data_IF_853163881521
#
_entry.id   IF_853163881521
#
_cell.length_a   1.000
_cell.length_b   1.000
_cell.length_c   1.000
_cell.angle_alpha   90.00
_cell.angle_beta   90.00
_cell.angle_gamma   90.00
#
_symmetry.space_group_name_H-M   'P 1'
#
loop_
_entity.id
_entity.type
_entity.pdbx_description
1 polymer ?
#
# COMPACT_ATOMS: atom_id res chain seq x y z
N UNK A 1 12.71 -15.75 14.23
CA UNK A 1 13.96 -16.50 14.62
C UNK A 1 13.95 -18.18 14.13
N UNK A 2 15.59 -18.74 13.33
CA UNK A 2 15.57 -20.37 13.72
C UNK A 2 15.74 -20.66 15.29
N UNK A 3 15.13 -21.52 15.70
CA UNK A 3 14.94 -22.20 16.70
C UNK A 3 16.44 -22.82 17.52
N UNK A 4 17.50 -22.21 17.00
CA UNK A 4 18.84 -21.49 17.81
C UNK A 4 19.43 -20.53 17.76
N UNK A 5 18.40 -19.63 17.88
CA UNK A 5 18.62 -18.27 17.84
C UNK A 5 19.31 -17.53 16.07
N UNK A 6 19.29 -18.22 15.74
CA UNK A 6 19.95 -17.67 14.37
C UNK A 6 19.06 -17.38 13.31
N UNK A 7 19.70 -16.56 12.28
CA UNK A 7 19.16 -16.18 11.04
C UNK A 7 18.03 -17.15 10.34
N UNK A 8 17.00 -16.95 10.12
CA UNK A 8 16.43 -17.57 9.14
C UNK A 8 16.80 -17.92 8.29
N UNK A 9 17.22 -19.02 7.19
CA UNK A 9 17.56 -19.64 6.48
C UNK A 9 16.85 -19.73 5.43
N UNK A 10 16.46 -19.53 4.19
CA UNK A 10 15.54 -19.15 3.22
C UNK A 10 15.12 -20.77 2.33
N UNK A 11 15.55 -21.45 2.84
CA UNK A 11 14.94 -23.19 2.76
C UNK A 11 13.43 -23.16 3.71
N UNK A 12 14.41 -23.14 5.01
CA UNK A 12 13.09 -22.96 6.24
C UNK A 12 12.39 -22.85 6.04
N UNK A 13 12.68 -20.63 5.54
CA UNK A 13 11.33 -20.04 5.60
C UNK A 13 10.54 -20.53 4.57
N UNK A 14 10.84 -21.17 3.19
CA UNK A 14 9.49 -21.47 2.35
C UNK A 14 8.77 -22.54 3.01
N UNK A 15 9.28 -23.40 3.39
CA UNK A 15 8.52 -24.48 4.35
C UNK A 15 7.45 -23.90 4.62
N UNK A 16 7.78 -23.50 6.45
CA UNK A 16 6.85 -22.44 6.77
C UNK A 16 5.85 -21.63 6.18
N UNK A 17 5.99 -20.55 5.12
CA UNK A 17 5.27 -19.78 4.30
C UNK A 17 3.90 -21.15 3.64
N UNK A 18 4.66 -21.90 2.91
CA UNK A 18 3.91 -22.87 2.32
C UNK A 18 2.59 -23.10 2.98
N UNK A 19 2.90 -23.67 4.54
CA UNK A 19 2.24 -24.00 5.56
C UNK A 19 1.45 -23.07 5.95
N UNK A 20 1.88 -21.51 6.15
CA UNK A 20 0.84 -20.26 6.13
C UNK A 20 0.02 -20.17 5.33
N UNK A 21 0.24 -20.49 4.20
CA UNK A 21 -0.45 -20.07 2.78
C UNK A 21 -1.70 -20.99 2.70
N UNK A 22 -1.31 -22.11 3.23
CA UNK A 22 -2.30 -23.24 2.71
C UNK A 22 -3.35 -23.16 3.79
N UNK A 23 -2.47 -22.75 4.82
CA UNK A 23 -3.89 -23.14 5.97
C UNK A 23 -4.96 -21.69 6.19
N UNK A 24 -4.03 -20.61 5.87
CA UNK A 24 -5.36 -19.00 5.23
C UNK A 24 -6.01 -19.31 4.26
N UNK A 25 -5.96 -20.65 3.53
CA UNK A 25 -6.40 -20.80 2.26
C UNK A 25 -6.65 -19.98 0.59
N UNK A 26 -5.06 -19.25 0.95
CA UNK A 26 -4.05 -19.05 -0.19
C UNK A 26 -3.06 -19.33 -0.35
N UNK A 27 -3.16 -20.73 -1.34
CA UNK A 27 -2.20 -21.35 -1.73
C UNK A 27 -1.11 -20.80 -3.10
N UNK A 28 -1.58 -20.02 -3.73
CA UNK A 28 -1.06 -19.54 -4.81
C UNK A 28 -0.18 -18.19 -4.60
N UNK A 29 -0.25 -17.69 -2.92
CA UNK A 29 0.26 -16.07 -2.89
C UNK A 29 1.46 -16.29 -2.61
N UNK A 30 2.41 -15.71 -3.27
CA UNK A 30 4.27 -15.60 -3.51
C UNK A 30 4.19 -14.95 -2.00
N UNK A 31 5.56 -15.08 -1.10
CA UNK A 31 5.55 -14.08 0.06
C UNK A 31 5.90 -12.56 -0.61
N UNK A 32 6.53 -11.98 -1.81
CA UNK A 32 6.74 -10.69 -2.70
C UNK A 32 5.40 -10.27 -2.74
N UNK A 33 4.26 -11.17 -3.10
CA UNK A 33 3.19 -10.22 -3.43
C UNK A 33 2.35 -9.23 -2.15
N UNK A 34 2.83 -9.51 -0.79
CA UNK A 34 3.24 -9.02 0.52
C UNK A 34 3.52 -8.06 0.36
N UNK A 35 4.56 -7.60 -0.50
CA UNK A 35 5.11 -6.48 -0.98
C UNK A 35 4.58 -5.39 -1.44
N UNK A 36 4.28 -6.17 -2.39
CA UNK A 36 3.19 -5.81 -3.26
C UNK A 36 1.92 -4.74 -2.85
N UNK A 37 1.06 -5.42 -2.38
CA UNK A 37 0.08 -5.40 -1.31
C UNK A 37 0.66 -4.23 -0.74
N UNK A 38 1.26 -4.08 0.16
CA UNK A 38 1.57 -2.91 1.05
C UNK A 38 2.15 -1.72 0.48
N UNK A 39 2.66 -1.53 -0.95
CA UNK A 39 2.97 -0.88 -1.78
C UNK A 39 1.16 -0.27 -2.37
N UNK A 40 0.84 -1.48 -2.64
CA UNK A 40 -0.45 -0.63 -3.48
C UNK A 40 -1.41 0.15 -2.26
N UNK A 41 -1.44 -0.25 -1.00
CA UNK A 41 -2.49 0.01 0.06
C UNK A 41 -1.45 1.54 0.40
N UNK A 42 -0.64 1.71 0.63
CA UNK A 42 0.24 2.94 0.60
C UNK A 42 0.42 4.33 0.13
N UNK A 43 0.55 4.22 -1.63
CA UNK A 43 -0.09 4.76 -2.61
C UNK A 43 -1.84 4.96 -2.56
N UNK A 44 -3.28 4.55 -2.03
CA UNK A 44 -4.11 4.09 -1.98
C UNK A 44 -4.07 5.13 -0.66
N UNK A 45 -4.02 5.44 0.37
CA UNK A 45 -3.67 5.95 1.45
C UNK A 45 -2.88 7.63 1.12
N UNK A 46 -2.26 7.75 0.07
CA UNK A 46 -1.97 9.21 -0.49
C UNK A 46 -0.65 8.97 -0.51
N UNK A 47 -0.13 8.08 -0.28
CA UNK A 47 1.97 8.35 0.05
C UNK A 47 2.11 9.17 -1.41
N UNK A 48 3.05 10.55 -1.13
CA UNK A 48 3.78 11.03 -2.25
C UNK A 48 4.67 9.68 -2.88
N UNK A 49 5.33 9.90 -3.97
CA UNK A 49 6.66 9.58 -4.62
C UNK A 49 7.45 8.90 -3.61
N UNK A 50 8.31 10.43 -3.32
CA UNK A 50 9.26 9.94 -2.51
C UNK A 50 8.89 8.88 -0.99
N UNK A 51 7.84 9.24 -0.58
CA UNK A 51 7.74 8.08 0.43
C UNK A 51 8.02 6.53 0.11
N UNK A 52 6.60 6.61 -1.25
CA UNK A 52 6.93 5.28 -1.61
C UNK A 52 8.28 4.40 -2.57
N UNK A 53 8.93 5.42 -2.91
CA UNK A 53 10.35 5.61 -2.73
C UNK A 53 10.94 5.18 -1.64
N UNK A 54 11.13 5.47 -0.64
CA UNK A 54 11.80 5.45 0.69
C UNK A 54 11.25 3.85 1.05
N UNK A 55 9.79 3.94 1.42
CA UNK A 55 8.95 2.16 1.93
C UNK A 55 10.07 0.98 1.00
N UNK A 56 9.84 1.39 -0.56
CA UNK A 56 10.60 0.59 -1.53
C UNK A 56 11.85 0.57 -1.18
N UNK A 57 12.52 1.36 -0.75
CA UNK A 57 14.05 0.98 -0.29
C UNK A 57 15.17 1.20 -1.38
N UNK A 58 15.38 2.46 -1.99
CA UNK A 58 16.73 2.77 -3.34
C UNK A 58 15.63 2.29 -4.76
N UNK A 59 14.60 1.65 -4.97
CA UNK A 59 14.17 1.37 -6.01
C UNK A 59 13.63 2.59 -6.97
N UNK A 60 14.04 1.75 -8.26
CA UNK A 60 13.60 3.23 -9.13
C UNK A 60 11.87 3.74 -9.08
N UNK A 61 12.09 5.27 -9.64
CA UNK A 61 10.70 5.99 -9.82
C UNK A 61 10.19 5.56 -11.01
N UNK A 62 10.31 4.82 -11.89
CA UNK A 62 9.79 4.13 -12.83
C UNK A 62 8.56 3.25 -11.85
N UNK A 63 9.05 2.09 -10.96
CA UNK A 63 8.55 1.36 -9.97
C UNK A 63 7.73 1.44 -9.18
N UNK A 64 7.82 2.83 -8.51
CA UNK A 64 6.68 3.82 -7.48
C UNK A 64 5.89 3.84 -8.09
N UNK A 65 6.12 4.64 -9.51
CA UNK A 65 4.68 4.88 -10.36
C UNK A 65 3.84 4.06 -10.74
N UNK A 66 4.35 2.76 -10.87
CA UNK A 66 3.06 1.32 -11.10
C UNK A 66 2.03 1.26 -9.78
N UNK A 67 2.44 2.16 -8.77
CA UNK A 67 1.29 1.91 -7.57
C UNK A 67 0.50 2.97 -7.23
N UNK A 68 1.44 4.42 -7.80
CA UNK A 68 0.77 5.29 -7.74
C UNK A 68 -0.29 5.60 -8.41
N UNK A 69 -0.11 4.96 -9.68
CA UNK A 69 -1.10 4.83 -11.02
C UNK A 69 -2.31 4.39 -10.38
N UNK A 70 -2.20 2.83 -9.83
CA UNK A 70 -3.27 2.19 -9.40
C UNK A 70 -4.48 2.91 -8.70
N UNK A 71 -3.58 4.71 -8.16
CA UNK A 71 -4.79 5.30 -7.08
C UNK A 71 -5.29 6.05 -7.93
N UNK A 72 -5.14 6.36 -9.58
CA UNK A 72 -5.90 7.47 -10.06
C UNK A 72 -7.84 7.68 -9.65
N UNK A 73 -8.22 6.67 -9.28
CA UNK A 73 -9.68 6.72 -8.62
C UNK A 73 -9.93 7.86 -7.38
N UNK A 74 -8.87 8.04 -6.55
CA UNK A 74 -8.19 8.78 -5.92
C UNK A 74 -8.19 10.30 -6.37
N UNK A 75 -8.11 10.57 -6.81
CA UNK A 75 -8.56 12.22 -7.73
C UNK A 75 -9.78 12.74 -7.82
N UNK A 76 -10.87 11.38 -8.01
CA UNK A 76 -12.15 11.56 -8.11
C UNK A 76 -12.66 11.68 -6.54
N UNK A 77 -11.94 11.37 -5.84
CA UNK A 77 -12.25 11.35 -4.30
C UNK A 77 -12.08 12.74 -3.15
N UNK A 78 -10.51 13.19 -4.16
CA UNK A 78 -10.17 14.20 -3.34
C UNK A 78 -10.87 15.63 -4.25
N UNK A 79 -11.10 15.63 -5.51
CA UNK A 79 -12.22 16.20 -6.22
C UNK A 79 -13.85 16.47 -5.48
N UNK A 80 -13.94 15.76 -5.38
CA UNK A 80 -15.65 15.06 -4.43
C UNK A 80 -15.32 15.52 -2.87
N UNK A 81 -14.12 15.12 -2.61
CA UNK A 81 -14.08 16.07 -0.72
C UNK A 81 -14.01 17.60 -0.82
N UNK A 82 -13.43 18.16 -1.92
CA UNK A 82 -13.14 19.77 -2.28
C UNK A 82 -14.19 19.68 -2.47
N UNK A 83 -15.15 19.69 -3.15
CA UNK A 83 -16.25 20.16 -3.81
C UNK A 83 -17.37 20.05 -2.81
N UNK A 84 -17.33 19.30 -1.83
CA UNK A 84 -18.05 19.52 -0.67
C UNK A 84 -17.38 20.31 0.66
N UNK A 85 -16.22 20.46 0.77
CA UNK A 85 -15.47 21.48 1.52
C UNK A 85 -16.16 23.06 1.32
N UNK A 86 -15.97 23.38 -0.12
CA UNK A 86 -16.24 24.60 -1.12
C UNK A 86 -17.89 24.65 -0.92
N UNK A 87 -18.47 23.71 -1.12
CA UNK A 87 -20.02 24.06 -0.92
C UNK A 87 -20.32 24.06 0.44
N UNK A 88 -19.56 23.31 1.88
CA UNK A 88 -19.82 23.83 3.19
C UNK A 88 -19.46 25.51 3.37
N UNK A 89 -18.39 25.45 2.63
CA UNK A 89 -17.92 27.33 2.89
C UNK A 89 -18.79 28.29 2.10
N UNK A 90 -19.38 27.80 0.96
CA UNK A 90 -20.01 29.11 -0.05
C UNK A 90 -21.29 28.88 1.05
N UNK A 91 -21.93 28.31 1.71
CA UNK A 91 -23.63 27.63 2.71
C UNK A 91 -23.13 29.17 3.96
N UNK A 92 -22.14 28.99 4.32
CA UNK A 92 -21.77 30.11 5.11
C UNK A 92 -22.04 31.49 5.05
N UNK A 93 -22.69 32.29 4.29
CA UNK A 93 -23.02 33.41 4.16
C UNK A 93 -24.53 33.61 3.58
N UNK A 94 -25.56 34.32 4.54
CA UNK A 94 -25.79 35.44 5.19
C UNK A 94 -26.71 35.56 6.18
N UNK A 95 -26.24 35.67 7.38
CA UNK A 95 -27.46 36.12 8.34
C UNK A 95 -26.77 37.21 8.95
N UNK A 96 -28.05 38.45 8.85
CA UNK A 96 -27.62 39.52 9.46
C UNK A 96 -28.19 40.26 10.76
#
# INVERSE_FOLDING_TARGET
>A
MGPKGARLRRSSFRGTWSKVRTAVGLPDLHFHDLRHVGNTLAAADGASLKEQMARMGHSSTRAALIYLHATQGRDQAIAKALGQTLKTAAGTKIEN
#
